data_IF_412165578071
#
_entry.id   IF_412165578071
#
_cell.length_a   1.000
_cell.length_b   1.000
_cell.length_c   1.000
_cell.angle_alpha   90.00
_cell.angle_beta   90.00
_cell.angle_gamma   90.00
#
_symmetry.space_group_name_H-M   'P 1'
#
loop_
_entity.id
_entity.type
_entity.pdbx_description
1 polymer ?
#
# COMPACT_ATOMS: atom_id res chain seq x y z
N UNK A 1 -28.82 1.52 63.63
CA UNK A 1 -28.40 1.86 61.79
C UNK A 1 -28.57 3.72 61.91
N UNK A 2 -29.02 4.14 60.84
CA UNK A 2 -28.46 4.20 59.26
C UNK A 2 -26.54 3.64 59.57
N UNK A 3 -25.67 3.58 58.32
CA UNK A 3 -25.77 3.83 57.30
C UNK A 3 -25.00 2.82 56.24
N UNK A 4 -25.26 2.63 55.04
CA UNK A 4 -24.32 2.18 53.92
C UNK A 4 -23.86 2.88 52.91
N UNK A 5 -22.78 3.18 53.00
CA UNK A 5 -21.78 3.64 51.37
C UNK A 5 -21.15 2.89 50.63
N UNK A 6 -22.18 2.39 49.38
CA UNK A 6 -21.33 1.59 48.88
C UNK A 6 -21.11 2.45 47.72
N UNK A 7 -18.87 2.11 47.51
CA UNK A 7 -18.25 3.05 46.53
C UNK A 7 -19.01 1.92 45.06
N UNK A 8 -19.51 2.73 44.65
CA UNK A 8 -19.86 2.44 43.00
C UNK A 8 -18.31 2.63 42.44
N UNK A 9 -18.30 1.63 41.71
CA UNK A 9 -17.32 1.44 40.78
C UNK A 9 -17.48 2.11 39.46
N UNK A 10 -17.32 3.00 39.65
CA UNK A 10 -18.05 3.71 37.71
C UNK A 10 -17.25 3.01 36.57
N UNK A 11 -17.86 2.60 35.47
CA UNK A 11 -17.54 1.87 34.22
C UNK A 11 -15.85 2.62 33.90
N UNK A 12 -15.04 1.60 33.66
CA UNK A 12 -13.31 2.02 32.89
C UNK A 12 -13.81 3.16 31.67
N UNK A 13 -14.13 4.31 31.74
CA UNK A 13 -13.77 4.79 30.22
C UNK A 13 -12.78 4.16 29.25
N UNK A 14 -12.99 3.62 28.52
CA UNK A 14 -11.92 2.48 27.60
C UNK A 14 -12.02 4.10 26.57
N UNK A 15 -10.74 4.74 26.36
CA UNK A 15 -10.45 5.39 25.19
C UNK A 15 -10.47 5.27 24.33
N UNK A 16 -11.60 5.44 23.62
CA UNK A 16 -11.26 5.49 22.05
C UNK A 16 -10.51 6.15 21.28
N UNK A 17 -9.65 6.39 20.01
CA UNK A 17 -8.57 7.04 19.48
C UNK A 17 -7.51 7.03 20.75
N UNK A 18 -6.69 5.87 19.73
CA UNK A 18 -5.23 5.65 19.89
C UNK A 18 -4.84 5.17 18.79
N UNK A 19 -5.54 5.34 17.37
CA UNK A 19 -4.55 4.78 16.43
C UNK A 19 -3.63 5.71 16.21
N UNK A 20 -2.55 4.89 16.55
CA UNK A 20 -1.10 5.29 16.20
C UNK A 20 -0.77 5.16 15.10
N UNK A 21 -0.13 5.67 14.43
CA UNK A 21 0.47 5.90 13.48
C UNK A 21 2.42 5.24 13.86
N UNK A 22 1.77 3.69 13.16
CA UNK A 22 3.26 2.81 13.30
C UNK A 22 4.43 3.14 12.81
N UNK A 23 5.22 3.74 13.33
CA UNK A 23 6.43 3.82 12.89
C UNK A 23 7.37 2.72 12.30
N UNK A 24 7.17 2.30 11.12
CA UNK A 24 8.01 0.88 10.21
C UNK A 24 9.71 1.07 10.70
N UNK A 25 10.29 2.04 11.09
CA UNK A 25 11.80 2.49 11.49
C UNK A 25 12.03 2.08 13.23
N UNK A 26 10.62 3.20 13.80
CA UNK A 26 11.06 2.49 15.42
C UNK A 26 10.91 1.04 15.54
N UNK A 27 10.13 0.66 14.51
CA UNK A 27 9.88 -1.54 15.56
C UNK A 27 9.68 -1.83 14.19
N UNK A 28 10.97 -2.49 13.02
CA UNK A 28 10.86 -3.02 11.77
C UNK A 28 10.10 -4.94 11.99
N UNK A 29 9.40 -5.01 12.76
CA UNK A 29 8.52 -6.23 13.09
C UNK A 29 8.07 -6.54 11.65
N UNK A 30 8.73 -8.18 11.76
CA UNK A 30 8.36 -9.29 10.10
C UNK A 30 7.13 -9.55 10.18
N UNK A 31 6.63 -8.99 9.07
CA UNK A 31 5.07 -9.52 8.33
C UNK A 31 4.94 -11.12 8.57
N UNK A 32 4.56 -11.96 9.40
CA UNK A 32 4.65 -13.06 9.72
C UNK A 32 3.68 -14.29 9.04
N UNK A 33 2.71 -13.18 8.05
CA UNK A 33 1.54 -13.65 7.89
C UNK A 33 1.89 -14.34 6.60
N UNK A 34 2.45 -15.35 6.31
CA UNK A 34 3.07 -15.59 4.90
C UNK A 34 1.84 -16.65 4.07
N UNK A 35 0.90 -16.78 4.58
CA UNK A 35 -0.88 -17.48 3.63
C UNK A 35 -1.21 -16.78 3.36
N UNK A 36 -1.36 -14.94 4.17
CA UNK A 36 -1.67 -13.27 3.63
C UNK A 36 -1.77 -13.78 1.92
N UNK A 37 -3.28 -14.13 2.06
CA UNK A 37 -3.58 -13.73 -0.17
C UNK A 37 -3.98 -12.33 -0.35
N UNK A 38 -4.60 -11.66 0.62
CA UNK A 38 -4.94 -10.12 0.07
C UNK A 38 -4.85 -9.10 1.58
N UNK A 39 -3.85 -8.28 0.73
CA UNK A 39 -3.72 -6.98 1.81
C UNK A 39 -4.08 -5.64 0.79
N UNK A 40 -4.82 -5.08 1.88
CA UNK A 40 -5.14 -3.58 1.70
C UNK A 40 -4.58 -2.92 3.00
N UNK A 41 -3.47 -1.93 2.12
CA UNK A 41 -2.79 -1.00 3.27
C UNK A 41 -2.31 0.51 2.49
N UNK A 42 -2.85 0.88 3.30
CA UNK A 42 -2.34 2.73 2.92
C UNK A 42 -1.14 2.86 3.46
N UNK A 43 0.31 3.13 2.73
CA UNK A 43 1.38 3.93 3.35
C UNK A 43 1.78 5.63 3.38
N UNK A 44 1.06 6.05 4.38
CA UNK A 44 1.90 7.57 4.64
C UNK A 44 2.97 7.86 4.49
N UNK A 45 3.66 7.75 3.53
CA UNK A 45 5.27 8.02 3.36
C UNK A 45 5.77 9.08 2.43
N UNK A 46 6.42 9.79 3.03
CA UNK A 46 7.20 10.48 2.39
C UNK A 46 8.04 10.16 1.51
N UNK A 47 7.56 10.47 0.11
CA UNK A 47 8.23 9.64 -1.07
C UNK A 47 9.40 9.78 -1.20
N UNK A 48 10.40 11.36 -0.44
CA UNK A 48 11.74 11.21 -0.62
C UNK A 48 12.46 10.46 0.49
N UNK A 49 12.00 9.52 1.42
CA UNK A 49 12.36 9.08 2.40
C UNK A 49 12.79 7.28 2.00
N UNK A 50 13.58 7.18 0.92
CA UNK A 50 14.02 6.02 0.21
C UNK A 50 14.05 5.06 1.27
N UNK A 51 14.41 5.29 2.12
CA UNK A 51 14.68 3.70 3.43
C UNK A 51 13.42 3.66 3.90
N UNK A 52 12.92 4.13 4.49
CA UNK A 52 11.10 3.84 4.59
C UNK A 52 10.83 3.19 3.72
N UNK A 53 10.81 3.91 2.40
CA UNK A 53 9.86 2.90 1.01
C UNK A 53 11.02 1.41 0.92
N UNK A 54 12.28 1.60 1.22
CA UNK A 54 12.86 0.17 1.24
C UNK A 54 12.27 -0.44 2.26
N UNK A 55 12.15 -0.60 3.46
CA UNK A 55 11.65 -0.64 4.48
C UNK A 55 10.27 -1.72 4.06
N UNK A 56 9.16 -1.05 3.77
CA UNK A 56 7.58 -1.56 3.09
C UNK A 56 8.13 -2.46 2.09
N UNK A 57 8.69 -2.53 0.78
CA UNK A 57 9.35 -3.00 -0.16
C UNK A 57 9.81 -4.58 0.68
N UNK A 58 10.59 -4.52 1.25
CA UNK A 58 11.27 -5.68 2.10
C UNK A 58 10.38 -6.72 2.85
N UNK A 59 9.22 -5.86 3.35
CA UNK A 59 7.92 -6.57 4.53
C UNK A 59 7.36 -7.00 3.12
N UNK A 60 6.31 -6.58 2.55
CA UNK A 60 6.00 -6.80 1.33
C UNK A 60 6.41 -8.07 0.73
N UNK A 61 8.15 -7.61 0.35
CA UNK A 61 8.51 -9.23 -0.66
C UNK A 61 8.68 -10.49 0.54
N UNK A 62 8.19 -10.60 1.81
CA UNK A 62 8.16 -12.02 2.32
C UNK A 62 6.52 -12.66 1.79
N UNK A 63 5.65 -11.79 1.74
CA UNK A 63 4.13 -12.27 1.57
C UNK A 63 3.82 -12.97 0.11
N UNK A 64 5.08 -14.30 -0.07
CA UNK A 64 4.86 -15.13 -1.17
C UNK A 64 3.55 -15.24 -1.73
N UNK A 65 2.67 -15.60 -0.84
CA UNK A 65 1.57 -16.21 -1.03
C UNK A 65 0.36 -15.26 -1.29
N UNK A 66 0.28 -13.57 -1.78
CA UNK A 66 -0.61 -12.81 -2.13
C UNK A 66 -0.78 -12.53 -3.06
N UNK A 67 -1.82 -12.82 -3.39
CA UNK A 67 -2.88 -12.44 -4.37
C UNK A 67 -3.10 -11.59 -5.15
N UNK A 68 -3.64 -10.75 -4.11
CA UNK A 68 -3.98 -9.47 -4.27
C UNK A 68 -3.62 -8.16 -3.36
N UNK A 69 -2.83 -7.07 -3.88
CA UNK A 69 -2.11 -5.82 -3.38
C UNK A 69 -2.90 -4.61 -3.44
N UNK A 70 -3.79 -3.76 -2.57
CA UNK A 70 -3.87 -2.57 -2.46
C UNK A 70 -3.52 -1.64 -1.30
N UNK A 71 -2.90 -0.69 -2.25
CA UNK A 71 -2.25 0.38 -1.67
C UNK A 71 -2.59 1.63 -1.57
N UNK A 72 -4.05 1.53 -2.49
CA UNK A 72 -4.79 3.14 -2.69
C UNK A 72 -5.35 3.50 -1.34
N UNK A 73 -5.67 4.71 -1.62
CA UNK A 73 -5.95 5.31 -0.54
C UNK A 73 -7.77 5.80 -0.47
N UNK A 74 -8.06 4.97 -1.58
CA UNK A 74 -9.78 4.98 -1.47
C UNK A 74 -10.35 3.76 -1.14
N UNK A 75 -9.88 3.59 -0.01
CA UNK A 75 -10.44 1.87 0.54
C UNK A 75 -11.75 2.27 1.52
N UNK A 76 -12.39 3.14 1.79
CA UNK A 76 -13.57 3.12 2.26
C UNK A 76 -14.40 4.41 2.11
N UNK A 77 -15.89 4.71 2.08
CA UNK A 77 -16.68 5.89 2.46
C UNK A 77 -16.68 6.07 3.82
N UNK A 78 -15.75 5.54 4.80
CA UNK A 78 -16.16 6.14 6.13
C UNK A 78 -14.75 7.14 6.37
N UNK A 79 -13.81 6.75 5.63
CA UNK A 79 -12.90 7.68 6.08
C UNK A 79 -13.36 9.24 5.24
N UNK A 80 -12.89 10.18 6.29
CA UNK A 80 -12.76 11.17 6.28
C UNK A 80 -12.26 12.55 4.86
N UNK A 81 -13.30 13.31 5.08
CA UNK A 81 -12.53 14.03 3.17
C UNK A 81 -11.29 14.38 3.66
N UNK A 82 -11.02 15.06 4.94
CA UNK A 82 -9.81 15.97 5.55
C UNK A 82 -8.56 14.54 5.50
N UNK A 83 -9.14 13.46 5.87
CA UNK A 83 -7.93 12.40 6.09
C UNK A 83 -7.82 11.94 4.91
N UNK A 84 -8.74 11.80 3.73
CA UNK A 84 -8.36 11.11 2.43
C UNK A 84 -7.24 12.58 1.80
N UNK A 85 -7.67 13.87 2.01
CA UNK A 85 -6.70 14.55 1.29
C UNK A 85 -5.50 15.49 1.99
N UNK A 86 -5.48 14.84 3.00
CA UNK A 86 -3.98 14.63 3.98
C UNK A 86 -3.59 12.91 3.38
N UNK A 87 -3.75 12.58 3.46
CA UNK A 87 -2.66 11.07 3.18
C UNK A 87 -2.65 10.99 1.50
N UNK A 88 -3.57 12.12 0.51
CA UNK A 88 -3.06 12.57 -0.65
C UNK A 88 -1.62 13.19 -0.53
N UNK A 89 -1.86 14.01 0.69
CA UNK A 89 -0.79 15.29 0.46
C UNK A 89 0.72 14.18 1.22
N UNK A 90 0.80 13.72 1.98
CA UNK A 90 1.73 13.11 2.50
C UNK A 90 2.38 12.18 1.13
N UNK A 91 2.11 11.96 -0.07
CA UNK A 91 2.85 10.57 -0.64
C UNK A 91 2.28 9.28 -0.42
N UNK A 92 2.65 8.71 -1.44
CA UNK A 92 2.02 7.07 -1.24
C UNK A 92 3.94 6.49 -1.91
N UNK A 93 3.73 5.12 -1.65
CA UNK A 93 4.70 4.07 -1.89
C UNK A 93 4.65 4.33 -3.65
N UNK A 94 5.97 4.81 -4.27
CA UNK A 94 6.09 4.88 -5.28
C UNK A 94 6.83 3.50 -6.35
N UNK A 95 5.83 2.91 -6.96
CA UNK A 95 6.53 1.29 -7.50
C UNK A 95 7.34 2.05 -9.06
N UNK A 96 8.60 2.09 -8.71
CA UNK A 96 9.38 2.05 -9.88
C UNK A 96 10.64 1.37 -9.24
N UNK A 97 11.47 1.10 -10.64
CA UNK A 97 12.56 0.63 -10.91
C UNK A 97 13.85 1.61 -10.08
N UNK A 98 13.46 2.75 -10.50
CA UNK A 98 14.27 4.02 -10.05
C UNK A 98 14.29 4.77 -9.19
N UNK A 99 14.09 4.17 -8.00
CA UNK A 99 14.00 4.68 -6.87
C UNK A 99 15.48 4.64 -6.06
N UNK A 100 15.63 6.26 -5.53
CA UNK A 100 17.22 6.49 -5.08
C UNK A 100 17.31 5.80 -3.73
N UNK A 101 16.89 4.44 -3.53
CA UNK A 101 17.35 3.75 -1.89
C UNK A 101 17.83 2.73 -2.62
N UNK A 102 17.96 1.67 -1.65
CA UNK A 102 18.57 -0.15 -2.45
C UNK A 102 18.21 -1.02 -2.61
N UNK A 103 16.58 -0.50 -2.28
CA UNK A 103 15.44 -1.66 -3.33
C UNK A 103 14.30 -1.11 -3.43
N UNK A 104 13.70 -0.90 -4.48
CA UNK A 104 12.22 -0.09 -5.21
C UNK A 104 11.48 -1.40 -5.62
N UNK A 105 10.35 -1.22 -6.40
CA UNK A 105 9.57 -2.35 -7.25
C UNK A 105 10.54 -3.90 -6.97
N UNK A 106 11.51 -4.18 -7.48
CA UNK A 106 12.43 -5.02 -8.14
C UNK A 106 12.84 -5.78 -6.40
N UNK A 107 12.53 -5.19 -5.36
CA UNK A 107 12.29 -6.02 -4.43
C UNK A 107 11.19 -7.35 -4.20
N UNK A 108 9.90 -6.75 -5.24
CA UNK A 108 8.68 -7.79 -4.74
C UNK A 108 8.83 -8.83 -6.08
N UNK A 109 9.90 -9.45 -6.64
CA UNK A 109 9.76 -9.63 -7.55
C UNK A 109 9.88 -11.55 -6.99
N UNK A 110 9.48 -12.05 -5.38
CA UNK A 110 8.82 -13.06 -4.92
C UNK A 110 7.29 -12.76 -4.79
N UNK A 111 6.85 -11.81 -5.16
CA UNK A 111 5.48 -12.01 -5.06
C UNK A 111 4.85 -12.03 -6.58
N UNK A 112 5.41 -14.08 -6.99
CA UNK A 112 4.66 -14.82 -7.80
C UNK A 112 3.46 -15.20 -7.56
N UNK A 113 2.88 -15.00 -6.60
CA UNK A 113 1.30 -15.08 -6.60
C UNK A 113 0.12 -14.30 -6.78
N UNK A 114 1.08 -13.35 -7.26
CA UNK A 114 -0.16 -11.75 -7.24
C UNK A 114 -0.45 -11.42 -8.74
N UNK A 115 -1.95 -11.21 -8.57
CA UNK A 115 -3.38 -11.32 -9.78
C UNK A 115 -3.42 -10.09 -9.90
N UNK A 116 -3.37 -9.01 -8.81
CA UNK A 116 -4.21 -8.27 -8.60
C UNK A 116 -3.45 -7.19 -7.69
N UNK A 117 -3.68 -5.64 -8.79
CA UNK A 117 -2.61 -4.49 -7.79
C UNK A 117 -3.51 -3.56 -7.93
N UNK A 118 -3.81 -2.36 -7.13
CA UNK A 118 -4.43 -1.48 -7.26
C UNK A 118 -3.71 -0.83 -6.27
N UNK A 119 -3.56 0.89 -6.86
CA UNK A 119 -3.51 2.04 -6.30
C UNK A 119 -3.74 3.32 -6.31
N UNK A 120 -5.26 3.24 -6.45
CA UNK A 120 -6.34 4.04 -7.18
C UNK A 120 -6.19 4.98 -5.75
N UNK A 121 -6.49 6.04 -6.59
CA UNK A 121 -6.58 7.34 -5.25
C UNK A 121 -5.19 7.93 -4.94
N UNK A 122 -4.21 7.30 -5.44
CA UNK A 122 -2.97 7.53 -5.79
C UNK A 122 -2.46 8.15 -7.11
N UNK A 123 -1.46 8.52 -7.25
CA UNK A 123 -0.77 8.58 -8.41
C UNK A 123 0.65 8.21 -8.57
N UNK A 124 1.43 7.38 -9.21
CA UNK A 124 2.37 7.06 -9.29
C UNK A 124 2.93 7.88 -10.26
N UNK A 125 4.49 7.57 -10.60
CA UNK A 125 5.65 8.23 -11.60
C UNK A 125 6.30 6.74 -12.40
N UNK A 126 5.31 5.73 -12.91
CA UNK A 126 5.68 4.49 -13.53
C UNK A 126 6.33 4.61 -15.06
N UNK A 127 6.99 3.86 -15.24
CA UNK A 127 7.46 4.26 -16.35
C UNK A 127 7.31 3.11 -17.46
N UNK A 128 7.17 3.17 -18.78
CA UNK A 128 7.10 1.86 -19.40
C UNK A 128 8.02 0.32 -18.79
N UNK A 129 8.78 0.94 -18.82
CA UNK A 129 10.11 -0.07 -17.92
C UNK A 129 10.10 -0.94 -16.89
N UNK A 130 8.83 0.26 -15.96
CA UNK A 130 8.49 -0.77 -14.73
C UNK A 130 7.15 -1.51 -14.98
N UNK A 131 6.26 -1.13 -15.59
CA UNK A 131 5.30 -2.00 -16.42
C UNK A 131 5.53 -3.40 -17.02
N UNK A 132 6.59 -3.25 -17.92
CA UNK A 132 7.42 -4.32 -19.00
C UNK A 132 8.18 -5.20 -17.52
N UNK A 133 8.90 -4.96 -16.56
CA UNK A 133 8.98 -5.87 -15.14
C UNK A 133 8.27 -6.41 -14.64
N UNK A 134 7.37 -5.86 -14.00
CA UNK A 134 5.95 -6.58 -13.73
C UNK A 134 5.50 -7.28 -14.82
N UNK A 135 5.21 -7.75 -15.36
CA UNK A 135 4.61 -8.21 -16.39
C UNK A 135 5.74 -9.39 -16.43
N UNK A 136 7.31 -9.19 -16.40
CA UNK A 136 8.04 -10.47 -16.48
C UNK A 136 7.37 -11.24 -14.86
N UNK A 137 8.00 -10.63 -13.74
CA UNK A 137 8.23 -10.82 -12.92
C UNK A 137 6.96 -11.54 -11.76
N UNK A 138 5.93 -10.92 -12.16
CA UNK A 138 4.32 -11.55 -11.78
C UNK A 138 3.67 -12.21 -12.94
N UNK A 139 4.36 -13.31 -13.62
CA UNK A 139 3.54 -13.93 -14.66
C UNK A 139 2.01 -14.35 -14.56
N UNK A 140 1.40 -14.16 -13.80
CA UNK A 140 -0.09 -14.41 -13.59
C UNK A 140 -0.81 -12.85 -13.06
N UNK A 141 -0.64 -12.00 -13.16
CA UNK A 141 -1.16 -10.82 -12.91
C UNK A 141 -1.83 -10.47 -14.27
N UNK A 142 -3.38 -9.84 -13.54
CA UNK A 142 -4.52 -10.17 -14.34
C UNK A 142 -4.80 -8.47 -14.04
N UNK A 143 -4.69 -7.93 -13.09
CA UNK A 143 -5.30 -6.88 -13.18
C UNK A 143 -4.55 -5.64 -12.20
N UNK A 144 -4.37 -4.24 -12.73
CA UNK A 144 -4.04 -3.60 -12.38
C UNK A 144 -4.90 -2.34 -12.25
N UNK A 145 -5.14 -1.90 -11.23
CA UNK A 145 -5.66 -0.11 -11.22
C UNK A 145 -5.57 1.03 -10.50
N UNK A 146 -5.27 2.33 -11.16
CA UNK A 146 -5.08 3.24 -10.67
C UNK A 146 -4.13 4.28 -11.03
N UNK A 147 -3.55 5.53 -11.17
CA UNK A 147 -3.39 6.43 -11.83
C UNK A 147 -1.67 5.99 -12.30
N UNK A 148 -1.17 5.60 -12.98
CA UNK A 148 0.40 5.25 -13.56
C UNK A 148 1.54 6.08 -14.01
N UNK A 149 0.83 7.77 -14.13
CA UNK A 149 1.60 8.55 -14.32
C UNK A 149 0.69 9.68 -14.00
N UNK A 150 1.03 11.30 -13.83
CA UNK A 150 0.53 12.50 -13.62
C UNK A 150 0.40 12.93 -15.32
N UNK A 151 1.43 12.76 -15.79
CA UNK A 151 0.75 12.43 -17.35
C UNK A 151 0.15 11.91 -17.95
N UNK A 152 -0.94 12.27 -18.59
CA UNK A 152 -1.78 11.16 -19.27
C UNK A 152 -1.33 10.89 -20.53
N UNK A 153 -0.30 10.94 -21.21
CA UNK A 153 -0.02 10.82 -22.37
C UNK A 153 1.15 9.76 -22.03
N UNK A 154 1.90 9.75 -21.04
CA UNK A 154 2.35 8.70 -20.40
C UNK A 154 1.41 7.63 -19.54
N UNK A 155 0.74 7.95 -19.02
CA UNK A 155 -0.35 6.98 -18.33
C UNK A 155 -1.04 5.99 -19.61
N UNK A 156 -1.09 7.14 -20.67
CA UNK A 156 -1.79 6.20 -22.01
C UNK A 156 -0.79 4.97 -22.53
N UNK A 157 0.17 5.38 -22.85
CA UNK A 157 1.31 4.67 -23.35
C UNK A 157 1.40 3.02 -22.24
N UNK A 158 1.54 3.37 -20.85
CA UNK A 158 1.66 2.15 -19.51
C UNK A 158 0.24 1.13 -19.71
N UNK A 159 -0.74 1.85 -19.95
CA UNK A 159 -1.85 1.54 -20.59
C UNK A 159 -2.09 0.47 -21.35
N UNK A 160 -1.45 0.96 -22.73
CA UNK A 160 -1.22 0.05 -23.50
C UNK A 160 -0.40 -0.78 -23.63
N UNK A 161 0.50 -1.09 -22.53
CA UNK A 161 1.31 -1.90 -22.54
C UNK A 161 0.68 -2.89 -22.10
N UNK A 162 0.38 -2.49 -20.56
CA UNK A 162 -0.44 -3.68 -19.81
C UNK A 162 -1.47 -4.40 -20.85
N UNK A 163 -2.16 -3.23 -21.42
CA UNK A 163 -3.19 -4.11 -22.54
C UNK A 163 -2.93 -5.02 -23.28
N UNK A 164 -1.62 -5.26 -24.16
CA UNK A 164 -1.21 -5.33 -24.49
C UNK A 164 -0.21 -7.35 -24.67
N UNK A 165 -0.23 -7.25 -23.28
CA UNK A 165 0.14 -8.19 -22.12
C UNK A 165 -0.87 -8.78 -21.60
N UNK A 166 -2.32 -8.58 -21.93
CA UNK A 166 -3.44 -9.15 -21.64
C UNK A 166 -4.01 -8.96 -19.90
N UNK A 167 -3.23 -7.61 -19.74
CA UNK A 167 -3.93 -7.65 -18.33
C UNK A 167 -4.71 -5.82 -17.80
N UNK A 168 -5.97 -6.39 -17.55
CA UNK A 168 -6.60 -5.34 -17.07
C UNK A 168 -6.67 -4.15 -16.15
N UNK A 169 -6.45 -3.04 -16.94
CA UNK A 169 -6.62 -1.48 -16.40
C UNK A 169 -7.76 -1.08 -16.64
N UNK A 170 -8.42 -0.31 -15.07
CA UNK A 170 -9.19 0.35 -14.75
C UNK A 170 -8.82 1.55 -13.72
#
# INVERSE_FOLDING_TARGET
GPVFESEELGPEQISEDDEQDVDIKATPQSWACVGLKELQVYFASDPTDSEANTLVFKQLAKLTSLATLDVGANWSSEISVETVSELKSRGTLQFSLRQGGSCGLECLSTLNSLRNLSFMGTVQDMREEDVEWMCEQWPILEKVNGQFSGDSEKHERIVAVLKRKGIKCY
#
